data_IF_499447018671
#
_entry.id   IF_499447018671
#
_cell.length_a   1.000
_cell.length_b   1.000
_cell.length_c   1.000
_cell.angle_alpha   90.00
_cell.angle_beta   90.00
_cell.angle_gamma   90.00
#
_symmetry.space_group_name_H-M   'P 1'
#
loop_
_entity.id
_entity.type
_entity.pdbx_description
1 polymer ?
#
# COMPACT_ATOMS: atom_id res chain seq x y z
N UNK A 1 46.05 48.85 23.70
CA UNK A 1 45.12 47.16 24.18
C UNK A 1 44.28 46.73 24.65
N UNK A 2 43.32 46.48 23.25
CA UNK A 2 43.05 45.05 22.56
C UNK A 2 42.99 44.05 23.93
N UNK A 3 41.98 43.81 24.06
CA UNK A 3 41.59 42.53 24.38
C UNK A 3 39.59 42.04 23.80
N UNK A 4 39.70 42.05 22.28
CA UNK A 4 38.69 41.54 21.47
C UNK A 4 37.52 40.89 22.69
N UNK A 5 36.34 40.77 22.69
CA UNK A 5 35.06 41.19 22.32
C UNK A 5 35.37 40.22 21.09
N UNK A 6 34.87 38.64 21.22
CA UNK A 6 34.17 37.46 20.48
C UNK A 6 33.38 36.86 21.68
N UNK A 7 32.37 36.80 21.85
CA UNK A 7 31.62 35.59 22.43
C UNK A 7 31.44 34.93 21.52
N UNK A 8 32.12 34.24 21.04
CA UNK A 8 31.77 32.93 19.34
C UNK A 8 30.48 32.27 19.93
N UNK A 9 29.71 32.30 19.39
CA UNK A 9 28.47 31.17 19.23
C UNK A 9 28.98 30.01 19.57
N UNK A 10 29.22 29.56 20.71
CA UNK A 10 28.81 27.80 20.64
C UNK A 10 27.47 27.64 21.03
N UNK A 11 26.65 27.63 19.78
CA UNK A 11 25.15 26.72 20.00
C UNK A 11 25.99 25.41 20.12
N UNK A 12 26.05 24.98 21.06
CA UNK A 12 26.07 23.45 20.96
C UNK A 12 24.91 23.20 20.33
N UNK A 13 25.42 22.95 18.59
CA UNK A 13 24.56 21.76 18.28
C UNK A 13 24.50 20.09 18.72
N UNK A 14 23.82 19.77 19.96
CA UNK A 14 23.74 18.91 20.19
C UNK A 14 23.89 18.11 18.67
N UNK A 15 25.13 17.16 18.73
CA UNK A 15 25.28 15.91 17.39
C UNK A 15 23.42 15.56 17.51
N UNK A 16 22.99 15.80 15.87
CA UNK A 16 22.04 14.95 15.74
C UNK A 16 22.30 13.88 16.10
N UNK A 17 20.70 13.42 16.89
CA UNK A 17 21.07 12.11 17.12
C UNK A 17 21.64 10.60 15.94
N UNK A 18 22.69 10.08 15.83
CA UNK A 18 23.02 9.50 14.89
C UNK A 18 22.18 8.40 14.87
N UNK A 19 21.91 8.59 13.41
CA UNK A 19 20.63 7.59 13.32
C UNK A 19 20.96 6.24 13.37
N UNK A 20 20.44 5.74 14.58
CA UNK A 20 20.49 4.62 15.29
C UNK A 20 20.16 3.57 14.22
N UNK A 21 21.15 2.05 13.84
CA UNK A 21 20.57 1.14 13.01
C UNK A 21 19.93 1.49 12.09
N UNK A 22 21.36 0.90 11.29
CA UNK A 22 20.99 0.56 9.22
C UNK A 22 19.80 -0.25 9.11
N UNK A 23 19.55 -1.15 10.14
CA UNK A 23 18.61 -1.91 10.04
C UNK A 23 17.13 -1.84 9.96
N UNK A 24 16.80 -0.47 10.54
CA UNK A 24 15.51 0.38 10.61
C UNK A 24 15.34 0.97 9.20
N UNK A 25 16.31 1.65 8.98
CA UNK A 25 16.37 2.70 7.97
C UNK A 25 16.28 1.82 6.61
N UNK A 26 16.79 0.50 6.29
CA UNK A 26 16.75 -0.42 5.30
C UNK A 26 15.06 -0.69 5.03
N UNK A 27 14.82 -1.15 6.20
CA UNK A 27 13.54 -1.90 6.95
C UNK A 27 12.28 -0.62 6.04
N UNK A 28 12.28 0.92 6.28
CA UNK A 28 11.83 1.92 5.99
C UNK A 28 11.89 2.20 4.41
N UNK A 29 13.30 2.30 3.94
CA UNK A 29 13.11 2.45 2.42
C UNK A 29 12.76 0.89 1.75
N UNK A 30 12.43 0.33 1.99
CA UNK A 30 11.66 -1.37 1.72
C UNK A 30 10.05 -1.03 1.94
N UNK A 31 10.12 -0.73 3.29
CA UNK A 31 8.46 -0.58 2.70
C UNK A 31 8.04 0.80 2.09
N UNK A 32 8.46 1.49 2.28
CA UNK A 32 8.28 2.79 1.57
C UNK A 32 8.34 2.23 0.21
N UNK A 33 9.60 1.63 -0.53
CA UNK A 33 9.42 1.13 -1.95
C UNK A 33 8.49 0.06 -2.67
N UNK A 34 7.58 -0.51 -1.20
CA UNK A 34 6.76 -1.44 -1.76
C UNK A 34 5.41 -0.71 -1.80
N UNK A 35 5.49 -0.03 -0.49
CA UNK A 35 4.02 0.93 -0.89
C UNK A 35 4.23 2.36 -2.15
N UNK A 36 5.22 2.18 -3.46
CA UNK A 36 5.18 3.24 -4.19
C UNK A 36 5.06 2.79 -5.02
N UNK A 37 5.17 1.23 -5.08
CA UNK A 37 5.31 0.42 -6.36
C UNK A 37 4.48 0.42 -7.70
N UNK A 38 3.14 1.28 -6.90
CA UNK A 38 1.93 1.78 -8.00
C UNK A 38 1.99 3.49 -7.33
N UNK A 39 2.73 3.96 -7.81
CA UNK A 39 2.30 5.27 -7.16
C UNK A 39 1.37 6.50 -7.65
N UNK A 40 0.63 5.70 -9.22
CA UNK A 40 0.07 6.28 -9.53
C UNK A 40 -1.60 5.75 -9.87
N UNK A 41 -1.68 4.65 -8.57
CA UNK A 41 -2.84 4.23 -7.89
C UNK A 41 -3.20 4.32 -6.85
N UNK A 42 -4.45 4.64 -6.27
CA UNK A 42 -5.23 5.20 -5.02
C UNK A 42 -4.71 4.02 -3.80
N UNK A 43 -3.97 4.43 -3.21
CA UNK A 43 -3.23 3.57 -1.65
C UNK A 43 -2.01 2.78 -2.49
N UNK A 44 -2.02 3.00 -3.42
CA UNK A 44 -0.89 1.92 -3.93
C UNK A 44 -1.61 0.45 -4.55
N UNK A 45 -2.86 0.41 -4.49
CA UNK A 45 -3.34 -1.08 -4.69
C UNK A 45 -5.09 -0.99 -5.34
N UNK A 46 -5.25 0.34 -5.19
CA UNK A 46 -6.93 0.58 -6.20
C UNK A 46 -7.17 1.95 -7.21
N UNK A 47 -7.20 1.21 -8.63
CA UNK A 47 -7.72 1.63 -9.68
C UNK A 47 -9.81 2.07 -9.51
N UNK A 48 -9.74 3.10 -10.47
CA UNK A 48 -11.37 3.64 -10.71
C UNK A 48 -12.15 3.87 -9.88
N UNK A 49 -11.05 4.96 -8.88
CA UNK A 49 -11.45 5.86 -8.03
C UNK A 49 -11.54 6.81 -8.05
N UNK A 50 -11.60 7.76 -9.37
CA UNK A 50 -12.01 8.77 -9.59
C UNK A 50 -13.48 9.36 -9.00
N UNK A 51 -14.61 9.00 -9.34
CA UNK A 51 -15.94 9.10 -9.22
C UNK A 51 -16.05 8.68 -7.22
N UNK A 52 -15.04 8.10 -6.60
CA UNK A 52 -15.40 8.15 -4.86
C UNK A 52 -14.33 9.10 -4.33
N UNK A 53 -13.72 9.91 -4.88
CA UNK A 53 -12.93 10.41 -4.45
C UNK A 53 -13.93 12.08 -3.73
N UNK A 54 -14.87 12.31 -4.55
CA UNK A 54 -15.81 12.99 -3.82
C UNK A 54 -16.83 12.44 -2.83
N UNK A 55 -16.91 11.44 -2.51
CA UNK A 55 -18.21 10.90 -2.00
C UNK A 55 -17.37 10.45 -0.46
N UNK A 56 -17.12 9.12 -0.68
CA UNK A 56 -16.10 8.33 -0.08
C UNK A 56 -15.01 7.63 0.32
N UNK A 57 -13.83 7.62 0.55
CA UNK A 57 -12.62 7.50 0.20
C UNK A 57 -12.72 6.21 1.12
N UNK A 58 -13.16 5.30 1.71
CA UNK A 58 -13.03 3.90 2.67
C UNK A 58 -14.02 3.13 2.25
N UNK A 59 -14.93 3.03 0.78
CA UNK A 59 -15.12 2.27 0.16
C UNK A 59 -16.69 1.96 0.05
N UNK A 60 -17.01 1.27 -1.33
CA UNK A 60 -18.18 1.14 -2.40
C UNK A 60 -19.36 0.60 -1.28
N UNK A 61 -20.00 1.40 -0.29
CA UNK A 61 -20.95 0.28 0.91
C UNK A 61 -22.27 -0.22 -0.29
N UNK A 62 -23.05 0.76 -0.71
CA UNK A 62 -24.19 0.96 -1.66
C UNK A 62 -24.48 -0.84 -2.50
N UNK A 63 -25.34 -1.15 -2.23
CA UNK A 63 -25.93 -2.72 -2.92
C UNK A 63 -25.68 -2.20 -4.89
N UNK A 64 -25.93 -1.45 -4.95
CA UNK A 64 -25.81 -1.38 -6.26
C UNK A 64 -24.24 -0.98 -6.97
N UNK A 65 -23.24 -1.06 -6.18
CA UNK A 65 -21.74 -1.83 -6.80
C UNK A 65 -21.37 -2.99 -5.92
N UNK A 66 -22.35 -4.11 -5.75
CA UNK A 66 -22.28 -5.23 -5.12
C UNK A 66 -22.59 -6.34 -7.00
N UNK A 67 -21.76 -7.23 -6.99
CA UNK A 67 -21.95 -8.31 -8.06
C UNK A 67 -23.24 -9.03 -7.46
N UNK A 68 -24.19 -8.95 -8.45
CA UNK A 68 -25.27 -9.81 -8.48
C UNK A 68 -25.35 -11.14 -8.39
N UNK A 69 -26.26 -11.55 -7.26
CA UNK A 69 -26.53 -13.22 -6.94
C UNK A 69 -24.57 -13.63 -6.21
N UNK A 70 -24.31 -12.47 -5.79
CA UNK A 70 -22.44 -13.42 -5.80
C UNK A 70 -22.06 -13.78 -6.38
N UNK A 71 -22.38 -14.09 -7.55
CA UNK A 71 -21.65 -14.09 -8.69
C UNK A 71 -20.61 -13.30 -9.86
N UNK A 72 -19.58 -13.13 -9.15
CA UNK A 72 -18.29 -13.09 -10.36
C UNK A 72 -17.53 -13.73 -11.17
N UNK A 73 -18.21 -12.91 -12.61
CA UNK A 73 -17.56 -13.86 -13.56
C UNK A 73 -16.13 -13.43 -14.11
N UNK A 74 -15.01 -14.15 -14.55
CA UNK A 74 -14.06 -14.18 -14.50
C UNK A 74 -13.44 -14.32 -15.91
N UNK A 75 -11.87 -14.19 -16.15
CA UNK A 75 -11.33 -14.64 -17.19
C UNK A 75 -9.42 -14.55 -16.75
N UNK A 76 -8.97 -16.02 -16.92
CA UNK A 76 -7.62 -15.80 -16.10
C UNK A 76 -6.85 -15.45 -17.32
N UNK A 77 -6.09 -14.35 -17.67
CA UNK A 77 -5.63 -14.25 -18.97
C UNK A 77 -4.04 -15.58 -19.07
N UNK A 78 -3.53 -15.57 -20.47
CA UNK A 78 -2.46 -15.98 -20.28
C UNK A 78 -1.23 -15.86 -20.33
N UNK A 79 -1.23 -14.97 -19.61
CA UNK A 79 0.73 -14.44 -19.27
C UNK A 79 0.12 -14.69 -17.46
N UNK A 80 -0.56 -15.23 -16.72
CA UNK A 80 -0.76 -15.92 -15.90
C UNK A 80 -0.45 -17.30 -15.79
N UNK A 81 0.97 -17.88 -15.08
CA UNK A 81 1.60 -19.13 -15.25
C UNK A 81 0.91 -19.94 -14.04
N UNK A 82 1.57 -20.95 -14.56
CA UNK A 82 0.81 -22.12 -13.45
C UNK A 82 0.84 -22.07 -11.93
N UNK A 83 1.54 -21.51 -11.62
CA UNK A 83 1.90 -21.23 -10.09
C UNK A 83 1.03 -20.15 -9.67
N UNK A 84 1.11 -19.13 -10.39
CA UNK A 84 -0.15 -18.15 -10.02
C UNK A 84 -1.93 -18.30 -9.95
N UNK A 85 -1.51 -19.55 -11.16
CA UNK A 85 -3.09 -19.64 -11.59
C UNK A 85 -3.68 -20.43 -10.27
N UNK A 86 -2.70 -21.13 -9.25
CA UNK A 86 -3.25 -22.69 -8.45
C UNK A 86 -3.35 -21.44 -7.65
N UNK A 87 -2.87 -20.13 -7.11
CA UNK A 87 -2.98 -19.21 -6.21
C UNK A 87 -4.31 -18.89 -6.03
N UNK A 88 -4.65 -18.62 -7.33
CA UNK A 88 -5.55 -17.91 -7.90
C UNK A 88 -7.28 -18.76 -7.32
N UNK A 89 -6.89 -19.95 -7.40
CA UNK A 89 -7.70 -21.12 -6.99
C UNK A 89 -8.02 -21.60 -6.22
N UNK A 90 -6.99 -21.78 -5.13
CA UNK A 90 -6.93 -21.66 -3.31
C UNK A 90 -7.80 -20.43 -2.94
N UNK A 91 -7.38 -19.60 -3.42
CA UNK A 91 -8.59 -18.55 -2.99
C UNK A 91 -9.57 -18.16 -3.10
N UNK A 92 -9.95 -18.98 -4.38
CA UNK A 92 -11.74 -18.92 -5.02
C UNK A 92 -12.24 -19.69 -4.29
N UNK A 93 -11.53 -21.31 -3.88
CA UNK A 93 -12.34 -22.24 -2.99
C UNK A 93 -12.14 -22.03 -1.06
N UNK A 94 -11.10 -20.94 -1.28
CA UNK A 94 -11.38 -20.70 0.09
C UNK A 94 -12.77 -19.94 0.70
N UNK A 95 -13.01 -18.70 -0.37
CA UNK A 95 -14.58 -17.92 -0.49
C UNK A 95 -15.45 -19.26 -0.91
N UNK A 96 -15.65 -20.02 -1.49
CA UNK A 96 -16.47 -20.98 -1.65
C UNK A 96 -17.11 -21.65 -0.42
N UNK A 97 -15.77 -22.42 0.46
CA UNK A 97 -16.06 -22.98 2.05
C UNK A 97 -16.37 -22.19 2.76
N UNK A 98 -16.24 -20.27 2.62
CA UNK A 98 -16.48 -19.79 3.56
C UNK A 98 -17.64 -18.51 3.60
N UNK A 99 -18.15 -18.37 2.30
CA UNK A 99 -19.06 -17.35 2.00
C UNK A 99 -20.15 -18.32 0.71
N UNK A 100 -20.76 -17.43 0.29
CA UNK A 100 -22.00 -17.29 -0.45
C UNK A 100 -21.61 -17.07 -2.07
N UNK A 101 -20.29 -16.55 -2.60
CA UNK A 101 -19.62 -15.91 -3.25
C UNK A 101 -19.45 -17.26 -3.88
N UNK A 102 -19.52 -17.14 -5.46
CA UNK A 102 -19.61 -17.79 -6.55
C UNK A 102 -18.42 -17.31 -7.21
N UNK A 103 -17.51 -17.56 -8.15
CA UNK A 103 -16.73 -17.54 -9.29
C UNK A 103 -16.94 -18.23 -10.51
N UNK A 104 -17.69 -18.14 -11.32
CA UNK A 104 -17.95 -18.86 -12.43
C UNK A 104 -17.13 -18.09 -14.44
#
# INVERSE_FOLDING_TARGET
>A
VFCFLVILTSAFALPFPEEHKDGAVKTFQSVRKEAMKNPDVFDGDMLGIDRMIEEDRNGRRLKSYRWPNAVIPYYIHTDINDEKRRNIFAAFAYYHENTCIKFV
#
